data_IF_072072234202
#
_entry.id   IF_072072234202
#
_cell.length_a   1.000
_cell.length_b   1.000
_cell.length_c   1.000
_cell.angle_alpha   90.00
_cell.angle_beta   90.00
_cell.angle_gamma   90.00
#
_symmetry.space_group_name_H-M   'P 1'
#
loop_
_entity.id
_entity.type
_entity.pdbx_description
1 polymer ?
#
# COMPACT_ATOMS: atom_id res chain seq x y z
N UNK A 1 0.66 -0.39 7.92
CA UNK A 1 0.84 -0.39 6.53
C UNK A 1 0.00 -1.98 6.22
N UNK A 2 -1.05 -1.63 5.67
CA UNK A 2 -1.82 -3.36 5.34
C UNK A 2 -2.80 -3.06 4.12
N UNK A 3 -2.22 -3.94 3.06
CA UNK A 3 -2.82 -4.32 1.88
C UNK A 3 -3.68 -4.90 1.43
N UNK A 4 -5.22 -5.30 1.70
CA UNK A 4 -5.65 -6.48 1.31
C UNK A 4 -5.35 -7.20 0.17
N UNK A 5 -4.51 -6.40 -0.85
CA UNK A 5 -4.45 -7.07 -2.25
C UNK A 5 -3.39 -7.49 -2.37
N UNK A 6 -2.52 -8.47 -0.83
CA UNK A 6 -1.61 -9.37 -1.50
C UNK A 6 -2.19 -10.68 -1.43
N UNK A 7 -2.80 -10.91 -2.14
CA UNK A 7 -3.77 -11.89 -1.89
C UNK A 7 -3.02 -13.66 -2.38
N UNK A 8 -2.16 -13.82 -2.51
CA UNK A 8 -1.03 -14.61 -2.62
C UNK A 8 -0.29 -14.62 -1.26
N UNK A 9 0.07 -13.82 -0.66
CA UNK A 9 0.72 -13.49 0.82
C UNK A 9 -0.34 -13.97 1.81
N UNK A 10 -1.64 -13.63 1.51
CA UNK A 10 -2.53 -13.65 2.78
C UNK A 10 -3.02 -15.17 2.15
N UNK A 11 -3.08 -15.96 1.15
CA UNK A 11 -3.40 -17.29 0.96
C UNK A 11 -2.57 -18.36 1.43
N UNK A 12 -1.23 -17.67 1.27
CA UNK A 12 -0.32 -18.45 2.04
C UNK A 12 -0.41 -18.44 3.37
N UNK A 13 -0.07 -16.87 4.29
CA UNK A 13 -0.43 -16.57 5.32
C UNK A 13 -1.74 -17.49 6.45
N UNK A 14 -2.72 -18.21 5.76
CA UNK A 14 -4.09 -18.57 5.84
C UNK A 14 -3.70 -20.08 6.25
N UNK A 15 -2.84 -20.84 5.89
CA UNK A 15 -2.59 -22.22 5.92
C UNK A 15 -1.36 -22.39 7.43
N UNK A 16 -0.92 -21.03 7.74
CA UNK A 16 0.11 -21.11 8.42
C UNK A 16 -0.60 -21.11 10.01
N UNK A 17 -0.47 -21.79 11.36
CA UNK A 17 -1.07 -21.61 12.63
C UNK A 17 -0.35 -20.56 13.46
N UNK A 18 -0.95 -19.74 14.25
CA UNK A 18 -1.09 -18.72 15.17
C UNK A 18 0.20 -19.41 16.01
N UNK A 19 1.12 -18.12 16.37
CA UNK A 19 1.72 -18.60 17.62
C UNK A 19 1.06 -19.03 19.05
N UNK A 20 0.83 -19.52 19.51
CA UNK A 20 0.18 -19.92 20.85
C UNK A 20 -1.27 -20.42 20.76
N UNK A 21 -1.87 -20.17 19.70
CA UNK A 21 -3.17 -20.65 18.97
C UNK A 21 -3.45 -21.46 17.98
N UNK A 22 -3.18 -22.60 17.90
CA UNK A 22 -2.98 -23.52 15.90
C UNK A 22 -4.77 -23.33 15.68
N UNK A 23 -5.53 -22.59 16.32
CA UNK A 23 -7.07 -22.57 15.84
C UNK A 23 -7.09 -21.57 15.02
N UNK A 24 -6.05 -20.32 15.10
CA UNK A 24 -6.07 -19.13 14.14
C UNK A 24 -5.23 -19.42 13.45
N UNK A 25 -5.19 -18.69 12.32
CA UNK A 25 -3.99 -18.46 10.99
C UNK A 25 -3.26 -17.44 11.27
N UNK A 26 -2.09 -17.54 10.58
CA UNK A 26 -1.44 -15.53 10.80
C UNK A 26 -2.18 -14.69 9.85
N UNK A 27 -2.97 -15.03 9.11
CA UNK A 27 -3.69 -14.08 8.59
C UNK A 27 -4.70 -13.89 9.29
N UNK A 28 -5.54 -14.52 10.29
CA UNK A 28 -6.34 -14.03 10.80
C UNK A 28 -5.98 -12.64 12.03
N UNK A 29 -4.88 -13.09 12.79
CA UNK A 29 -4.08 -12.09 13.29
C UNK A 29 -3.68 -10.79 12.83
N UNK A 30 -3.31 -11.20 11.61
CA UNK A 30 -2.67 -9.53 11.08
C UNK A 30 -3.79 -9.29 10.64
N UNK A 31 -4.79 -9.85 9.98
CA UNK A 31 -6.40 -8.85 9.92
C UNK A 31 -7.13 -8.42 11.23
N UNK A 32 -6.84 -8.93 12.17
CA UNK A 32 -7.31 -8.51 13.66
C UNK A 32 -7.01 -7.22 14.41
N UNK A 33 -4.78 -7.26 14.20
CA UNK A 33 -4.00 -6.28 14.68
C UNK A 33 -4.32 -4.69 13.76
N UNK A 34 -4.11 -5.05 12.24
CA UNK A 34 -4.71 -3.38 11.73
C UNK A 34 -6.22 -3.36 11.47
N UNK A 35 -7.35 -4.03 11.99
CA UNK A 35 -8.70 -3.41 12.66
C UNK A 35 -8.23 -2.66 13.97
N UNK A 36 -7.66 -3.29 14.65
CA UNK A 36 -7.68 -2.73 15.83
C UNK A 36 -6.56 -1.28 15.88
N UNK A 37 -5.40 -1.81 14.87
CA UNK A 37 -4.36 -0.32 15.08
C UNK A 37 -4.01 0.24 13.40
N UNK A 38 -5.11 0.76 13.36
CA UNK A 38 -5.25 1.34 11.47
C UNK A 38 -3.65 2.06 10.87
N UNK A 39 -2.79 1.67 10.14
CA UNK A 39 -1.91 2.14 10.05
C UNK A 39 -1.88 3.43 9.11
N UNK A 40 -1.78 4.71 9.77
CA UNK A 40 -1.28 6.09 9.07
C UNK A 40 -0.41 6.66 9.57
N UNK A 41 -0.03 7.51 8.43
CA UNK A 41 0.93 8.22 8.92
C UNK A 41 0.58 9.84 8.82
N UNK A 42 1.51 10.60 10.30
CA UNK A 42 1.08 11.94 10.41
C UNK A 42 1.88 12.83 10.51
N UNK A 43 3.29 12.57 9.58
CA UNK A 43 4.16 13.40 9.39
C UNK A 43 5.35 12.82 8.40
N UNK A 44 4.63 12.56 7.42
CA UNK A 44 5.53 11.65 6.07
C UNK A 44 6.42 12.45 5.57
N UNK A 45 6.15 13.63 5.29
CA UNK A 45 7.20 14.49 4.44
C UNK A 45 7.27 15.57 5.56
N UNK A 46 8.80 16.20 5.96
CA UNK A 46 9.41 17.14 6.45
C UNK A 46 9.78 18.21 5.55
N UNK A 47 10.10 19.74 5.87
CA UNK A 47 10.78 20.10 4.75
C UNK A 47 10.84 21.14 6.29
N UNK A 48 12.27 21.35 5.98
CA UNK A 48 13.28 22.66 6.90
C UNK A 48 12.70 22.41 8.31
N UNK A 49 12.90 20.83 8.92
CA UNK A 49 12.70 20.74 10.42
C UNK A 49 11.01 20.34 10.63
N UNK A 50 10.00 21.38 9.59
CA UNK A 50 8.47 21.16 9.93
C UNK A 50 7.68 19.94 9.12
N UNK A 51 7.01 20.20 9.34
CA UNK A 51 5.83 19.07 8.69
C UNK A 51 5.36 20.21 7.09
N UNK A 52 5.62 19.59 5.99
CA UNK A 52 5.37 20.08 4.90
C UNK A 52 3.60 20.48 5.17
N UNK A 53 3.52 21.48 4.69
CA UNK A 53 1.76 22.01 4.69
C UNK A 53 1.34 21.44 3.19
N UNK A 54 1.65 20.60 1.99
CA UNK A 54 1.62 20.20 1.28
C UNK A 54 1.41 18.82 1.23
N UNK A 55 2.11 18.09 2.79
CA UNK A 55 2.46 16.86 2.37
C UNK A 55 1.17 15.86 2.37
N UNK A 56 -0.21 16.24 2.22
CA UNK A 56 -1.12 15.32 1.89
C UNK A 56 -1.64 15.39 0.32
N UNK A 57 -0.86 16.22 -0.79
CA UNK A 57 -1.02 16.76 -2.19
C UNK A 57 0.10 15.87 -2.83
N UNK A 58 -0.41 15.26 -4.07
CA UNK A 58 0.11 14.67 -4.80
C UNK A 58 1.04 15.57 -5.85
N UNK A 59 0.82 16.73 -5.50
CA UNK A 59 2.09 17.67 -6.04
C UNK A 59 1.47 17.72 -8.23
N UNK A 60 0.86 17.04 -8.73
CA UNK A 60 0.80 16.65 -9.99
C UNK A 60 0.34 17.74 -10.52
N UNK A 61 0.16 18.79 -11.60
CA UNK A 61 -0.18 19.25 -12.23
C UNK A 61 -1.01 18.45 -13.62
N UNK A 62 -1.78 19.00 -14.32
CA UNK A 62 -2.93 18.56 -15.61
C UNK A 62 -1.36 17.59 -16.45
N UNK A 63 -0.67 18.56 -16.57
CA UNK A 63 0.37 17.52 -17.50
C UNK A 63 0.69 16.21 -17.17
N UNK A 64 1.33 16.18 -15.93
CA UNK A 64 1.38 14.60 -15.06
C UNK A 64 0.11 14.10 -14.98
N UNK A 65 -0.71 14.50 -14.83
CA UNK A 65 -2.00 13.96 -14.57
C UNK A 65 -2.29 13.10 -16.04
N UNK A 66 -2.35 14.14 -17.27
CA UNK A 66 -2.50 12.90 -18.37
C UNK A 66 -0.85 12.52 -19.00
N UNK A 67 0.03 12.51 -18.63
CA UNK A 67 1.17 11.60 -18.56
C UNK A 67 0.86 9.83 -17.91
N UNK A 68 0.39 10.75 -16.51
CA UNK A 68 -0.13 8.92 -15.81
C UNK A 68 -1.19 8.30 -16.27
N UNK A 69 -1.93 9.16 -17.41
CA UNK A 69 -3.28 8.29 -17.59
C UNK A 69 -3.12 7.46 -18.56
N UNK A 70 -1.77 8.03 -19.54
CA UNK A 70 -1.36 7.37 -21.03
C UNK A 70 -0.66 6.37 -20.25
N UNK A 71 0.18 6.40 -19.30
CA UNK A 71 1.06 4.81 -18.78
C UNK A 71 -0.17 3.92 -18.35
N UNK A 72 -0.84 4.48 -17.48
CA UNK A 72 -1.91 3.38 -17.20
C UNK A 72 -2.85 3.01 -18.18
N UNK A 73 -2.80 3.85 -19.14
CA UNK A 73 -3.68 3.08 -20.64
C UNK A 73 -2.76 2.44 -21.34
N UNK A 74 -0.96 2.57 -20.99
CA UNK A 74 -0.63 1.49 -22.04
C UNK A 74 -0.49 0.10 -21.95
N UNK A 75 -0.79 -0.74 -23.07
CA UNK A 75 -0.55 -1.78 -22.79
C UNK A 75 0.81 -2.01 -22.31
N UNK A 76 1.48 -3.57 -21.34
CA UNK A 76 2.28 -3.64 -20.22
C UNK A 76 3.79 -3.86 -21.95
N UNK A 77 3.18 -4.67 -22.82
CA UNK A 77 4.16 -4.66 -23.80
C UNK A 77 4.48 -3.59 -25.01
N UNK A 78 3.94 -2.55 -24.56
CA UNK A 78 4.69 -1.33 -24.97
C UNK A 78 5.08 -0.54 -24.02
N UNK A 79 5.69 -0.87 -23.08
CA UNK A 79 6.35 -0.40 -21.94
C UNK A 79 7.67 -0.53 -22.22
N UNK A 80 8.39 -1.83 -22.47
CA UNK A 80 9.82 -1.71 -23.16
C UNK A 80 9.87 -1.42 -24.30
N UNK A 81 10.55 -0.12 -24.49
CA UNK A 81 10.80 0.32 -25.72
C UNK A 81 11.82 -0.39 -26.76
N UNK A 82 11.14 -1.58 -27.41
CA UNK A 82 12.00 -2.08 -28.66
C UNK A 82 11.24 -2.00 -29.88
#
# INVERSE_FOLDING_TARGET
>A
MFEPNFVCTLDLMSAIPAPGDPSFSVRDGILAVNRMVPGRTECRILRDGQKAEDRYRLGLGPEEIVALSRLLLSPEGRLGGT
#
